data_IF_984807377073
#
_entry.id   IF_984807377073
#
_cell.length_a   1.000
_cell.length_b   1.000
_cell.length_c   1.000
_cell.angle_alpha   90.00
_cell.angle_beta   90.00
_cell.angle_gamma   90.00
#
_symmetry.space_group_name_H-M   'P 1'
#
loop_
_entity.id
_entity.type
_entity.pdbx_description
1 polymer ?
#
# COMPACT_ATOMS: atom_id res chain seq x y z
N UNK A 1 -3.33 -11.52 12.24
CA UNK A 1 -3.69 -10.68 10.88
C UNK A 1 -2.78 -9.33 10.86
N UNK A 2 -2.64 -8.90 9.68
CA UNK A 2 -2.28 -7.71 9.30
C UNK A 2 -2.89 -6.36 9.73
N UNK A 3 -2.46 -5.45 10.47
CA UNK A 3 -3.12 -4.25 11.57
C UNK A 3 -3.00 -2.85 11.21
N UNK A 4 -3.29 -1.85 11.00
CA UNK A 4 -2.70 -0.54 10.77
C UNK A 4 -1.67 0.08 11.64
N UNK A 5 -1.62 -0.52 12.70
CA UNK A 5 -0.59 -0.39 13.72
C UNK A 5 1.00 -1.22 12.90
N UNK A 6 0.40 -2.60 12.48
CA UNK A 6 1.51 -2.77 11.64
C UNK A 6 2.17 -2.40 10.39
N UNK A 7 1.00 -1.56 9.47
CA UNK A 7 1.49 -0.37 8.68
C UNK A 7 2.26 1.00 8.93
N UNK A 8 1.57 0.92 9.98
CA UNK A 8 2.31 2.44 10.69
C UNK A 8 3.21 2.29 11.35
N UNK A 9 4.23 0.93 12.05
CA UNK A 9 5.69 0.42 12.29
C UNK A 9 5.98 0.48 10.98
N UNK A 10 6.08 -0.03 10.23
CA UNK A 10 6.73 -0.45 9.01
C UNK A 10 6.82 1.13 8.16
N UNK A 11 5.96 1.76 8.04
CA UNK A 11 5.92 3.18 7.48
C UNK A 11 6.91 4.08 8.15
N UNK A 12 6.85 4.16 9.76
CA UNK A 12 7.72 5.03 10.31
C UNK A 12 9.31 4.48 10.20
N UNK A 13 9.43 3.43 10.43
CA UNK A 13 10.55 2.62 10.21
C UNK A 13 11.56 3.00 8.79
N UNK A 14 10.44 2.66 7.82
CA UNK A 14 11.08 3.04 6.20
C UNK A 14 11.60 4.66 6.24
N UNK A 15 10.75 5.47 6.74
CA UNK A 15 11.15 7.12 7.07
C UNK A 15 12.13 7.29 7.26
N UNK A 16 13.16 6.52 8.39
CA UNK A 16 13.94 6.67 8.85
C UNK A 16 15.17 5.69 7.65
N UNK A 17 14.64 4.66 7.75
CA UNK A 17 15.65 3.90 6.52
C UNK A 17 15.89 4.52 4.99
N UNK A 18 15.11 5.56 4.18
CA UNK A 18 14.65 6.02 3.01
C UNK A 18 15.93 6.75 3.11
N UNK A 19 16.15 7.93 3.51
CA UNK A 19 17.27 8.82 3.78
C UNK A 19 18.59 8.41 4.00
N UNK A 20 18.87 7.40 4.42
CA UNK A 20 20.47 6.55 5.11
C UNK A 20 20.63 6.40 3.57
N UNK A 21 19.54 5.36 2.87
CA UNK A 21 19.59 4.90 1.41
C UNK A 21 20.17 5.36 0.71
N UNK A 22 19.02 6.53 0.66
CA UNK A 22 19.30 7.86 -0.63
C UNK A 22 20.71 8.66 -0.47
N UNK A 23 21.19 8.32 0.68
CA UNK A 23 23.11 8.87 0.65
C UNK A 23 23.89 8.14 0.68
N UNK A 24 23.83 7.02 0.91
CA UNK A 24 24.62 5.82 0.80
C UNK A 24 25.16 5.68 -0.58
N UNK A 25 23.83 5.79 -1.54
CA UNK A 25 23.48 5.18 -2.78
C UNK A 25 24.07 6.84 -3.55
N UNK A 26 24.56 7.97 -2.88
CA UNK A 26 24.43 9.46 -3.79
C UNK A 26 23.46 9.24 -4.73
N UNK A 27 22.03 9.43 -4.00
CA UNK A 27 20.89 10.05 -4.82
C UNK A 27 20.22 11.23 -4.26
N UNK A 28 20.44 12.11 -4.82
CA UNK A 28 19.73 13.29 -4.09
C UNK A 28 18.59 13.74 -4.06
N UNK A 29 17.87 12.76 -4.13
CA UNK A 29 15.92 13.01 -4.00
C UNK A 29 15.19 11.82 -4.29
N UNK A 30 14.32 11.37 -2.99
CA UNK A 30 13.66 10.45 -3.36
C UNK A 30 12.91 10.51 -4.70
N UNK A 31 11.73 9.21 -5.26
CA UNK A 31 10.78 9.44 -6.07
C UNK A 31 9.62 9.82 -5.58
N UNK A 32 9.00 10.78 -6.04
CA UNK A 32 7.45 11.23 -4.96
C UNK A 32 6.74 10.40 -5.17
N UNK A 33 6.64 8.91 -5.71
CA UNK A 33 5.98 7.84 -5.73
C UNK A 33 6.58 6.56 -5.89
N UNK A 34 5.90 5.51 -5.27
CA UNK A 34 6.30 4.19 -5.73
C UNK A 34 5.31 3.52 -6.04
N UNK A 35 4.69 2.64 -7.21
CA UNK A 35 3.77 1.94 -7.14
C UNK A 35 4.25 0.21 -7.83
N UNK A 36 3.22 -0.71 -7.14
CA UNK A 36 4.05 -2.19 -7.93
C UNK A 36 2.97 -2.31 -8.60
N UNK A 37 3.23 -3.20 -10.04
CA UNK A 37 2.65 -3.86 -11.21
C UNK A 37 1.78 -4.92 -10.37
N UNK A 38 1.19 -5.62 -10.72
CA UNK A 38 0.62 -6.71 -10.66
C UNK A 38 1.42 -7.84 -10.95
N UNK A 39 2.60 -7.96 -11.04
CA UNK A 39 3.58 -8.85 -11.03
C UNK A 39 4.76 -8.46 -9.89
N UNK A 40 4.36 -7.55 -8.90
CA UNK A 40 5.48 -6.61 -7.73
C UNK A 40 6.91 -6.12 -8.51
N UNK A 41 6.85 -5.58 -9.11
CA UNK A 41 7.67 -5.06 -10.05
C UNK A 41 7.37 -3.56 -9.88
N UNK A 42 8.50 -2.37 -9.29
CA UNK A 42 8.81 -1.44 -8.62
C UNK A 42 8.55 -0.39 -9.82
N UNK A 43 7.24 0.39 -10.41
CA UNK A 43 7.01 1.56 -10.99
C UNK A 43 7.60 2.62 -10.08
N UNK A 44 8.07 3.44 -10.85
CA UNK A 44 8.44 4.89 -10.80
C UNK A 44 7.94 6.32 -11.36
N UNK A 45 8.07 7.37 -11.22
CA UNK A 45 7.27 8.47 -11.78
C UNK A 45 8.16 8.41 -13.07
N UNK A 46 7.82 8.62 -14.65
CA UNK A 46 8.77 8.50 -15.51
C UNK A 46 9.38 9.86 -15.63
N UNK A 47 9.15 10.87 -15.22
CA UNK A 47 9.86 11.88 -14.59
C UNK A 47 11.44 12.38 -13.13
N UNK A 48 11.08 10.62 -13.00
CA UNK A 48 11.87 11.22 -11.85
C UNK A 48 13.73 10.87 -12.44
N UNK A 49 14.45 11.81 -12.56
CA UNK A 49 15.84 11.78 -13.11
C UNK A 49 16.94 10.49 -12.61
N UNK A 50 16.33 9.62 -11.30
CA UNK A 50 17.29 9.07 -10.88
C UNK A 50 16.96 7.78 -10.81
N UNK A 51 15.99 7.58 -12.05
CA UNK A 51 15.20 6.37 -11.69
C UNK A 51 16.06 4.84 -11.78
N UNK A 52 16.77 4.95 -12.66
CA UNK A 52 18.09 3.95 -13.44
C UNK A 52 18.46 3.73 -11.83
N UNK A 53 19.12 4.48 -11.52
CA UNK A 53 20.30 4.21 -9.89
C UNK A 53 19.68 3.69 -8.77
N UNK A 54 18.53 4.40 -8.81
CA UNK A 54 17.15 3.97 -7.16
C UNK A 54 17.25 2.67 -7.09
N UNK A 55 16.56 1.94 -8.70
CA UNK A 55 16.70 0.64 -8.80
C UNK A 55 17.37 -0.09 -8.83
N UNK A 56 18.67 0.06 -9.05
CA UNK A 56 20.02 -0.30 -8.99
C UNK A 56 20.50 -0.42 -7.68
N UNK A 57 20.06 0.46 -6.89
CA UNK A 57 19.94 0.64 -5.27
C UNK A 57 19.79 0.20 -4.78
N UNK A 58 17.98 -0.37 -4.84
CA UNK A 58 17.31 -1.10 -4.64
C UNK A 58 17.86 -2.79 -4.76
N UNK A 59 18.47 -3.20 -6.03
CA UNK A 59 18.82 -4.47 -6.32
C UNK A 59 20.09 -4.98 -5.20
N UNK A 60 20.77 -4.03 -5.01
CA UNK A 60 22.30 -4.10 -4.34
C UNK A 60 21.42 -3.86 -2.97
N UNK A 61 20.46 -3.40 -2.60
CA UNK A 61 19.87 -3.45 -1.41
C UNK A 61 18.44 -4.49 -1.15
N UNK A 62 18.29 -5.60 -1.08
CA UNK A 62 16.73 -6.28 -0.89
C UNK A 62 16.36 -6.37 -0.02
N UNK A 63 16.79 -5.91 1.20
CA UNK A 63 16.28 -5.88 2.71
C UNK A 63 15.71 -4.30 2.31
N UNK A 64 16.07 -3.70 1.97
CA UNK A 64 14.54 -1.93 1.83
C UNK A 64 13.65 -2.43 0.78
N UNK A 65 14.34 -3.07 -0.28
CA UNK A 65 13.37 -3.71 -1.69
C UNK A 65 12.32 -4.28 -1.01
N UNK A 66 12.56 -5.25 -0.04
CA UNK A 66 11.76 -6.05 0.74
C UNK A 66 10.63 -5.17 1.56
N UNK A 67 10.86 -5.04 2.56
CA UNK A 67 9.94 -4.24 3.43
C UNK A 67 9.04 -2.92 2.66
N UNK A 68 9.53 -2.19 1.82
CA UNK A 68 8.96 -1.31 0.88
C UNK A 68 7.33 -2.30 0.16
N UNK A 69 8.22 -3.58 -0.55
CA UNK A 69 6.73 -3.96 -0.87
C UNK A 69 6.03 -4.54 -0.20
N UNK A 70 6.31 -5.11 1.42
CA UNK A 70 5.79 -5.59 2.24
C UNK A 70 5.00 -4.72 3.12
N UNK A 71 5.12 -3.70 2.96
CA UNK A 71 4.79 -2.11 3.52
C UNK A 71 3.08 -2.34 2.79
N UNK A 72 3.35 -1.82 1.09
CA UNK A 72 2.61 -1.53 0.62
C UNK A 72 1.09 -3.04 0.46
N UNK A 73 1.64 -4.49 0.45
CA UNK A 73 1.05 -5.18 0.48
C UNK A 73 -0.17 -5.38 1.69
N UNK A 74 0.74 -5.17 2.93
CA UNK A 74 -0.01 -4.91 4.08
C UNK A 74 -0.58 -3.80 4.18
N UNK A 75 -0.20 -2.57 3.96
CA UNK A 75 -1.94 -1.29 3.24
C UNK A 75 -2.68 -1.82 2.42
N UNK A 76 -2.34 -2.04 1.33
CA UNK A 76 -3.38 -2.68 0.68
C UNK A 76 -4.30 -4.05 1.41
N UNK A 77 -4.06 -5.09 1.81
CA UNK A 77 -5.03 -5.91 2.70
C UNK A 77 -6.42 -5.42 3.95
N UNK A 78 -4.91 -3.80 4.64
CA UNK A 78 -5.75 -3.26 6.05
C UNK A 78 -6.90 -2.62 5.48
N UNK A 79 -6.62 -1.48 4.01
CA UNK A 79 -7.48 -1.01 3.54
C UNK A 79 -8.64 -1.92 3.05
N UNK A 80 -8.69 -2.87 2.79
CA UNK A 80 -9.78 -4.22 1.67
C UNK A 80 -10.12 -4.74 2.92
N UNK A 81 -9.60 -4.81 4.36
CA UNK A 81 -10.50 -5.13 5.25
C UNK A 81 -11.46 -4.25 6.04
N UNK A 82 -10.82 -2.53 6.10
CA UNK A 82 -11.44 -1.84 6.06
C UNK A 82 -12.96 -1.57 5.24
N UNK A 83 -12.87 -1.86 4.11
CA UNK A 83 -13.70 -1.47 3.11
C UNK A 83 -15.51 -3.11 3.47
N UNK A 84 -15.22 -3.78 4.82
CA UNK A 84 -15.85 -4.54 4.76
C UNK A 84 -16.58 -4.44 6.63
N UNK A 85 -16.27 -3.24 7.31
CA UNK A 85 -16.55 -2.66 8.07
C UNK A 85 -18.02 -2.38 8.45
N UNK A 86 -18.34 -1.80 7.53
CA UNK A 86 -19.46 -1.00 7.18
C UNK A 86 -21.08 -2.38 7.05
N UNK A 87 -19.99 -3.45 5.71
CA UNK A 87 -21.08 -4.73 5.72
C UNK A 87 -21.46 -5.12 7.01
N UNK A 88 -20.06 -5.76 7.92
CA UNK A 88 -20.15 -6.49 8.80
C UNK A 88 -21.09 -5.66 10.16
N UNK A 89 -21.23 -3.58 9.98
CA UNK A 89 -22.05 -3.39 10.92
C UNK A 89 -23.09 -3.30 10.96
N UNK A 90 -23.88 -3.48 9.35
CA UNK A 90 -25.23 -3.58 8.87
C UNK A 90 -25.58 -4.79 9.07
N UNK A 91 -24.65 -5.84 8.41
CA UNK A 91 -25.32 -7.34 8.92
C UNK A 91 -25.66 -7.56 10.26
N UNK A 92 -24.71 -7.13 11.41
CA UNK A 92 -24.79 -8.03 12.52
C UNK A 92 -26.33 -6.81 12.98
N UNK A 93 -26.77 -5.60 12.54
CA UNK A 93 -27.98 -5.31 13.06
C UNK A 93 -29.22 -5.49 12.05
N UNK A 94 -29.30 -6.45 11.16
CA UNK A 94 -30.24 -6.42 10.34
C UNK A 94 -31.08 -8.15 11.17
N UNK A 95 -31.87 -7.46 11.50
CA UNK A 95 -33.46 -8.62 12.08
C UNK A 95 -34.11 -9.32 11.97
N UNK A 96 -34.16 -9.39 10.25
CA UNK A 96 -34.43 -10.48 9.16
C UNK A 96 -33.90 -11.07 8.12
N UNK A 97 -33.75 -12.33 7.49
CA UNK A 97 -33.36 -12.80 6.49
C UNK A 97 -33.26 -11.55 5.01
N UNK A 98 -34.80 -11.29 5.15
CA UNK A 98 -35.00 -10.47 4.24
C UNK A 98 -33.90 -9.30 3.90
N UNK A 99 -33.34 -8.54 5.18
CA UNK A 99 -32.70 -7.51 5.16
C UNK A 99 -31.05 -7.98 5.35
N UNK A 100 -30.71 -9.24 5.93
CA UNK A 100 -29.46 -9.59 5.72
C UNK A 100 -29.32 -9.51 3.89
N UNK A 101 -30.58 -10.25 3.15
CA UNK A 101 -29.97 -10.48 1.34
C UNK A 101 -29.98 -9.14 0.76
N UNK A 102 -30.68 -7.98 1.79
CA UNK A 102 -30.25 -6.64 0.86
C UNK A 102 -29.01 -6.03 1.15
N UNK A 103 -28.45 -6.06 2.56
CA UNK A 103 -27.44 -6.13 2.91
C UNK A 103 -26.01 -6.51 1.77
N UNK A 104 -26.20 -8.25 1.58
CA UNK A 104 -25.19 -9.01 0.67
C UNK A 104 -25.19 -8.39 -0.38
N UNK A 105 -26.70 -7.99 -1.25
CA UNK A 105 -26.57 -7.37 -2.45
C UNK A 105 -26.09 -6.27 -2.47
N UNK A 106 -26.23 -4.96 -1.54
CA UNK A 106 -25.56 -3.50 -1.17
C UNK A 106 -24.33 -3.82 -1.31
N UNK A 107 -23.48 -4.94 -0.78
CA UNK A 107 -21.91 -5.22 -0.69
C UNK A 107 -21.56 -6.20 -1.53
N UNK A 108 -21.73 -7.09 -2.92
CA UNK A 108 -21.81 -7.79 -3.47
C UNK A 108 -20.33 -7.76 -3.64
N UNK A 109 -20.58 -6.22 -4.43
CA UNK A 109 -18.73 -5.51 -5.45
C UNK A 109 -17.68 -6.04 -4.20
N UNK A 110 -17.78 -5.58 -2.77
CA UNK A 110 -16.61 -6.34 -1.61
C UNK A 110 -16.35 -7.68 -1.31
N UNK A 111 -17.57 -8.66 -1.74
CA UNK A 111 -17.32 -9.85 -1.61
C UNK A 111 -17.13 -10.62 -2.57
N UNK A 112 -17.11 -10.45 -3.94
CA UNK A 112 -16.80 -11.19 -4.83
C UNK A 112 -15.39 -11.40 -5.14
N UNK A 113 -14.48 -12.71 -5.15
CA UNK A 113 -13.70 -13.21 -5.27
C UNK A 113 -12.44 -12.66 -6.11
N UNK A 114 -13.38 -12.22 -7.27
CA UNK A 114 -12.15 -11.55 -8.57
C UNK A 114 -12.53 -10.41 -8.56
N UNK A 115 -12.29 -9.34 -7.33
CA UNK A 115 -12.12 -8.23 -7.59
C UNK A 115 -10.71 -7.41 -7.47
N UNK A 116 -9.95 -6.58 -8.28
CA UNK A 116 -8.88 -5.57 -8.32
C UNK A 116 -9.41 -5.30 -6.77
N UNK A 117 -8.03 -5.04 -6.13
CA UNK A 117 -7.84 -4.63 -4.91
C UNK A 117 -7.00 -3.56 -4.85
N UNK A 118 -7.07 -2.27 -4.32
CA UNK A 118 -6.91 -0.90 -4.44
C UNK A 118 -5.57 -1.36 -4.31
N UNK A 119 -4.23 -0.40 -5.74
CA UNK A 119 -3.30 -0.52 -5.78
C UNK A 119 -2.87 0.90 -4.49
N UNK A 120 -2.16 0.52 -3.80
CA UNK A 120 -1.61 1.65 -2.52
C UNK A 120 -0.56 2.36 -3.24
N UNK A 121 -0.39 3.38 -3.50
CA UNK A 121 0.96 4.24 -3.81
C UNK A 121 1.95 4.70 -2.23
N UNK A 122 2.96 4.21 -2.45
CA UNK A 122 4.06 4.98 -1.25
C UNK A 122 4.04 6.28 -1.91
N UNK A 123 4.32 7.15 -0.96
CA UNK A 123 4.75 8.14 -1.62
C UNK A 123 5.54 9.06 -0.59
N UNK A 124 6.50 9.64 -0.70
CA UNK A 124 8.18 10.03 -0.35
C UNK A 124 7.69 11.67 -0.37
N UNK A 125 8.07 12.04 0.33
CA UNK A 125 8.37 13.47 0.80
C UNK A 125 10.24 13.82 0.07
N UNK A 126 10.01 15.21 0.20
CA UNK A 126 11.37 15.86 -0.59
C UNK A 126 12.80 15.02 1.11
N UNK A 127 12.07 15.17 2.31
CA UNK A 127 13.11 14.55 3.37
C UNK A 127 12.77 12.75 2.86
N UNK A 128 12.22 12.46 2.39
CA UNK A 128 12.17 10.97 2.13
C UNK A 128 11.35 10.41 3.21
N UNK A 129 10.67 10.45 3.99
CA UNK A 129 9.94 10.27 4.44
C UNK A 129 8.30 9.82 4.23
N UNK A 130 7.76 8.38 4.28
CA UNK A 130 6.88 7.70 3.69
C UNK A 130 6.06 7.92 3.91
N UNK A 131 4.81 8.05 3.07
CA UNK A 131 3.18 8.05 3.62
C UNK A 131 2.21 6.98 2.46
N UNK A 132 0.74 6.51 2.56
CA UNK A 132 0.83 5.75 1.98
C UNK A 132 -0.79 6.05 1.43
N UNK A 133 -1.15 6.16 0.63
CA UNK A 133 -2.65 6.68 0.17
C UNK A 133 -2.82 4.88 -0.96
N UNK A 134 -4.40 5.25 -0.94
CA UNK A 134 -4.96 4.22 -1.82
C UNK A 134 -5.25 5.04 -3.72
N UNK A 135 -4.85 4.29 -4.26
CA UNK A 135 -5.71 4.93 -5.40
C UNK A 135 -6.82 3.96 -5.42
N UNK A 136 -7.98 5.10 -5.23
CA UNK A 136 -9.28 4.43 -5.25
C UNK A 136 -9.81 4.52 -7.13
N UNK A 137 -9.83 3.56 -7.73
CA UNK A 137 -10.20 4.08 -9.08
C UNK A 137 -11.76 4.21 -9.07
#
# INVERSE_FOLDING_TARGET
MPSQDNVAALTEHLSQKMPEFLTDNNIPEPPSTIQYDNQGQIQLPADYPYATQFKRALEETPTLARELQTVNALASHVNEMKKLIPFNEEFSQAQSLAEQNLIVKKYQHLLNDNRENDTMILNFDSEGKLSITSDAV
#
